data_IF_448125563745
#
_entry.id   IF_448125563745
#
_cell.length_a   1.000
_cell.length_b   1.000
_cell.length_c   1.000
_cell.angle_alpha   90.00
_cell.angle_beta   90.00
_cell.angle_gamma   90.00
#
_symmetry.space_group_name_H-M   'P 1'
#
loop_
_entity.id
_entity.type
_entity.pdbx_description
1 polymer ?
#
# COMPACT_ATOMS: atom_id res chain seq x y z
N UNK A 1 2.14 -4.94 17.84
CA UNK A 1 3.29 -4.16 18.17
C UNK A 1 4.27 -4.78 17.60
N UNK A 2 5.69 -4.19 17.54
CA UNK A 2 6.94 -4.77 16.48
C UNK A 2 7.58 -4.81 18.05
N UNK A 3 7.88 -6.24 18.34
CA UNK A 3 8.94 -6.25 19.99
C UNK A 3 10.64 -5.42 18.93
N UNK A 4 11.03 -4.87 19.82
CA UNK A 4 12.40 -4.65 19.50
C UNK A 4 13.50 -5.86 19.37
N UNK A 5 13.46 -6.70 19.81
CA UNK A 5 14.08 -7.82 19.63
C UNK A 5 14.39 -8.24 18.24
N UNK A 6 12.86 -8.19 17.40
CA UNK A 6 12.71 -8.82 16.11
C UNK A 6 13.38 -7.33 14.84
N UNK A 7 14.00 -6.35 15.58
CA UNK A 7 14.46 -5.29 14.60
C UNK A 7 15.74 -5.71 14.34
N UNK A 8 16.04 -6.04 12.82
CA UNK A 8 17.41 -5.95 12.19
C UNK A 8 18.31 -4.74 11.84
N UNK A 9 17.61 -3.84 11.80
CA UNK A 9 17.85 -2.63 10.87
C UNK A 9 17.18 -1.19 11.00
N UNK A 10 17.40 -0.30 11.17
CA UNK A 10 16.87 0.93 11.36
C UNK A 10 17.63 2.21 10.32
N UNK A 11 16.78 2.58 9.43
CA UNK A 11 17.38 3.14 8.07
C UNK A 11 16.60 4.90 8.09
N UNK A 12 17.35 5.72 8.63
CA UNK A 12 16.64 7.37 8.04
C UNK A 12 17.06 7.60 6.57
N UNK A 13 15.67 7.82 5.73
CA UNK A 13 15.97 7.87 4.18
C UNK A 13 15.47 9.45 4.53
N UNK A 14 16.79 10.11 4.06
CA UNK A 14 16.50 11.24 3.39
C UNK A 14 16.06 11.97 2.20
N UNK A 15 15.49 12.67 1.83
CA UNK A 15 15.30 13.35 0.16
C UNK A 15 16.17 13.81 0.02
N UNK A 16 16.80 13.99 -1.59
CA UNK A 16 18.01 14.42 -1.96
C UNK A 16 17.94 15.86 -1.75
N UNK A 17 16.79 16.29 -2.22
CA UNK A 17 16.65 18.09 -2.12
C UNK A 17 15.75 18.45 -0.75
N UNK A 18 15.79 17.91 0.38
CA UNK A 18 14.67 18.12 1.18
C UNK A 18 15.12 17.58 2.74
N UNK A 19 15.90 18.31 3.33
CA UNK A 19 16.59 17.57 4.58
C UNK A 19 15.86 17.34 5.55
N UNK A 20 15.38 17.94 5.51
CA UNK A 20 13.79 18.42 6.58
C UNK A 20 12.69 16.90 6.52
N UNK A 21 13.18 16.46 5.41
CA UNK A 21 11.64 15.53 4.95
C UNK A 21 12.53 14.44 4.92
N UNK A 22 12.31 13.42 6.43
CA UNK A 22 12.80 12.18 5.85
C UNK A 22 11.73 11.02 6.51
N UNK A 23 12.06 9.82 6.30
CA UNK A 23 11.26 8.79 6.68
C UNK A 23 12.40 7.69 7.64
N UNK A 24 11.63 7.03 8.68
CA UNK A 24 12.07 5.67 8.96
C UNK A 24 12.18 4.71 8.41
N UNK A 25 12.51 3.60 8.13
CA UNK A 25 12.51 2.29 7.68
C UNK A 25 12.97 1.01 8.60
N UNK A 26 12.20 0.31 9.24
CA UNK A 26 12.30 -1.14 10.35
C UNK A 26 12.55 -2.16 9.27
N UNK A 27 13.68 -3.23 9.01
CA UNK A 27 13.81 -4.06 8.32
C UNK A 27 14.01 -5.16 9.99
N UNK A 28 13.04 -5.93 9.63
CA UNK A 28 12.55 -7.05 10.94
C UNK A 28 13.28 -8.62 10.37
N UNK A 29 13.55 -9.23 11.81
CA UNK A 29 14.26 -10.50 11.51
C UNK A 29 13.44 -11.52 10.50
N UNK A 30 12.63 -11.76 9.91
CA UNK A 30 11.41 -12.25 9.09
C UNK A 30 11.20 -11.83 7.86
N UNK A 31 12.19 -10.50 7.51
CA UNK A 31 12.72 -10.18 6.70
C UNK A 31 11.52 -8.98 5.99
N UNK A 32 10.61 -8.64 6.94
CA UNK A 32 9.51 -7.69 6.68
C UNK A 32 10.15 -5.96 7.01
N UNK A 33 9.52 -5.33 5.75
CA UNK A 33 10.01 -4.37 6.10
C UNK A 33 8.64 -3.29 6.40
N UNK A 34 8.99 -1.89 7.52
CA UNK A 34 8.11 -0.96 7.64
C UNK A 34 8.29 0.57 7.09
N UNK A 35 7.57 1.56 6.71
CA UNK A 35 8.30 2.59 6.30
C UNK A 35 6.91 3.61 7.31
N UNK A 36 7.96 4.40 7.79
CA UNK A 36 6.61 5.49 8.60
C UNK A 36 5.99 6.60 7.56
N UNK A 37 6.30 6.03 6.29
CA UNK A 37 5.17 6.70 5.19
C UNK A 37 3.51 6.31 4.66
N UNK A 38 3.76 4.81 5.50
CA UNK A 38 2.61 4.21 5.56
C UNK A 38 2.32 3.61 4.05
N UNK A 39 2.96 4.03 2.86
CA UNK A 39 2.10 4.28 1.01
C UNK A 39 2.00 2.41 1.28
N UNK A 40 2.40 1.92 1.82
CA UNK A 40 1.91 0.09 1.94
C UNK A 40 0.62 -0.16 2.46
N UNK A 41 0.44 0.46 3.50
CA UNK A 41 -0.73 0.30 4.26
C UNK A 41 -1.88 0.51 3.51
N UNK A 42 -1.69 2.69 3.33
CA UNK A 42 -2.98 2.87 2.93
C UNK A 42 -3.25 2.87 1.36
N UNK A 43 -2.01 2.23 0.36
CA UNK A 43 -2.32 2.71 -0.83
C UNK A 43 -2.25 1.14 -1.04
N UNK A 44 -1.68 0.27 -0.57
CA UNK A 44 -1.22 -0.87 -0.72
C UNK A 44 0.11 -1.27 -1.80
N UNK A 45 0.87 -0.25 -1.86
CA UNK A 45 1.83 0.05 -2.82
C UNK A 45 2.90 0.14 -2.66
N UNK A 46 4.08 -0.56 -2.26
CA UNK A 46 5.55 -0.42 -2.09
C UNK A 46 6.10 1.00 -2.45
N UNK A 47 6.81 2.09 -1.33
CA UNK A 47 7.28 2.98 -1.55
C UNK A 47 8.18 3.22 -1.88
N UNK A 48 8.73 4.57 -2.67
CA UNK A 48 10.35 4.58 -2.90
C UNK A 48 11.27 4.14 -1.85
N UNK A 49 10.94 4.30 -0.83
CA UNK A 49 11.70 4.11 0.28
C UNK A 49 12.61 2.46 0.63
N UNK A 50 11.17 1.95 0.29
CA UNK A 50 11.87 0.81 0.21
C UNK A 50 12.97 0.35 -0.76
N UNK A 51 12.19 0.60 -2.03
CA UNK A 51 13.39 0.26 -3.03
C UNK A 51 15.05 0.99 -2.69
N UNK A 52 15.12 2.11 -2.16
CA UNK A 52 16.44 2.83 -1.73
C UNK A 52 17.11 1.35 -0.67
N UNK A 53 15.88 0.90 0.41
CA UNK A 53 16.89 -0.26 1.37
C UNK A 53 17.23 -1.32 0.51
N UNK A 54 16.32 -2.01 -0.38
CA UNK A 54 16.63 -3.46 -1.00
C UNK A 54 17.73 -2.93 -2.27
N UNK A 55 18.36 -1.56 -2.33
CA UNK A 55 19.61 -1.42 -2.94
C UNK A 55 20.81 -1.63 -2.23
N UNK A 56 20.76 -0.94 -0.88
CA UNK A 56 21.77 -0.57 0.21
C UNK A 56 21.96 -1.45 1.17
N UNK A 57 20.52 -2.78 1.69
CA UNK A 57 21.12 -3.65 2.74
C UNK A 57 20.82 -4.20 1.95
N UNK A 58 22.24 -5.48 2.81
CA UNK A 58 22.42 -6.77 2.63
C UNK A 58 21.34 -7.66 2.68
N UNK A 59 20.78 -7.98 3.69
CA UNK A 59 19.87 -8.30 4.22
C UNK A 59 18.32 -7.98 4.01
N UNK A 60 18.17 -6.71 2.89
CA UNK A 60 16.76 -6.49 2.87
C UNK A 60 16.44 -7.41 1.70
N UNK A 61 14.92 -7.76 1.36
CA UNK A 61 14.98 -8.94 0.23
C UNK A 61 13.34 -8.56 -0.07
N UNK A 62 13.58 -7.98 -1.66
CA UNK A 62 12.25 -7.87 -2.15
C UNK A 62 11.37 -9.45 -2.38
N UNK A 63 10.42 -9.31 -2.07
CA UNK A 63 9.37 -10.55 -1.99
C UNK A 63 8.26 -10.33 -3.37
N UNK A 64 8.17 -10.96 -4.67
CA UNK A 64 6.58 -10.64 -5.55
C UNK A 64 5.88 -10.39 -4.76
N UNK A 65 5.20 -10.79 -4.07
CA UNK A 65 3.71 -10.90 -3.04
C UNK A 65 3.89 -9.55 -2.74
N UNK A 66 4.94 -8.19 -2.69
CA UNK A 66 5.06 -7.21 -2.31
C UNK A 66 4.44 -6.20 -3.29
N UNK A 67 3.86 -6.97 -4.07
CA UNK A 67 3.31 -6.24 -5.91
C UNK A 67 1.86 -6.86 -5.72
N UNK A 68 0.63 -5.66 -5.79
CA UNK A 68 -0.67 -6.40 -5.20
C UNK A 68 -0.98 -7.23 -6.53
N UNK A 69 -1.96 -7.89 -6.42
CA UNK A 69 -2.61 -8.92 -7.27
C UNK A 69 -3.25 -7.90 -8.62
N UNK A 70 -4.24 -7.08 -8.27
CA UNK A 70 -4.83 -6.34 -9.32
C UNK A 70 -3.54 -6.11 -10.41
N UNK A 71 -1.95 -5.90 -10.33
CA UNK A 71 -1.25 -5.54 -11.17
C UNK A 71 -0.59 -6.45 -11.64
N UNK A 72 -1.11 -8.15 -11.48
CA UNK A 72 -0.70 -9.11 -12.61
C UNK A 72 -1.47 -8.92 -13.71
N UNK A 73 -1.08 -9.39 -14.80
CA UNK A 73 -2.17 -9.97 -16.03
C UNK A 73 -3.31 -10.86 -15.74
N UNK A 74 -2.77 -12.05 -15.22
CA UNK A 74 -2.99 -13.68 -15.23
C UNK A 74 -4.11 -14.03 -14.07
N UNK A 75 -5.07 -14.79 -14.76
CA UNK A 75 -6.06 -15.71 -13.60
C UNK A 75 -5.15 -16.72 -12.95
N UNK A 76 -3.65 -16.81 -13.08
CA UNK A 76 -3.39 -18.04 -12.56
C UNK A 76 -2.43 -17.11 -11.14
N UNK A 77 -2.88 -15.85 -10.89
CA UNK A 77 -2.49 -15.34 -9.10
C UNK A 77 -3.79 -15.64 -8.39
N UNK A 78 -5.12 -16.41 -9.13
CA UNK A 78 -5.60 -16.84 -7.81
C UNK A 78 -6.18 -17.88 -7.67
N UNK A 79 -5.40 -18.01 -6.38
CA UNK A 79 -5.19 -19.00 -5.61
C UNK A 79 -4.56 -18.60 -4.10
N UNK A 80 -4.82 -18.76 -3.46
CA UNK A 80 -4.76 -19.14 -1.72
C UNK A 80 -3.48 -20.00 -1.79
N UNK A 81 -3.34 -20.23 -2.47
CA UNK A 81 -1.85 -21.70 -2.72
C UNK A 81 -0.08 -21.02 -3.08
N UNK A 82 -0.19 -20.29 -3.69
CA UNK A 82 1.21 -19.26 -3.92
C UNK A 82 1.75 -18.47 -3.08
N UNK A 83 0.50 -17.78 -1.97
CA UNK A 83 1.31 -17.07 -0.60
C UNK A 83 2.28 -18.76 0.47
N UNK A 84 2.22 -18.99 0.19
CA UNK A 84 2.86 -20.28 1.24
C UNK A 84 4.00 -21.48 1.17
N UNK A 85 4.69 -21.46 -0.40
CA UNK A 85 5.53 -22.06 -0.70
C UNK A 85 6.46 -21.59 -2.04
N UNK A 86 6.85 -20.39 -1.55
CA UNK A 86 7.91 -20.08 -2.73
C UNK A 86 9.86 -20.60 -2.13
N UNK A 87 10.30 -21.40 -2.95
CA UNK A 87 11.55 -21.83 -2.77
C UNK A 87 12.69 -20.62 -3.06
N UNK A 88 13.01 -19.95 -2.81
CA UNK A 88 14.59 -19.23 -3.02
C UNK A 88 15.36 -20.33 -3.50
N UNK A 89 15.85 -20.52 -4.80
CA UNK A 89 17.09 -21.59 -5.09
C UNK A 89 18.18 -19.92 -5.61
N UNK A 90 19.19 -20.29 -4.60
CA UNK A 90 20.14 -19.30 -5.38
C UNK A 90 21.45 -20.10 -5.69
N UNK A 91 21.63 -19.85 -7.10
CA UNK A 91 22.77 -20.59 -7.76
C UNK A 91 24.01 -20.37 -7.60
N UNK A 92 24.40 -20.14 -6.09
CA UNK A 92 25.70 -19.99 -4.97
C UNK A 92 25.99 -21.44 -4.72
N UNK A 93 27.03 -21.97 -5.06
CA UNK A 93 27.46 -23.53 -4.68
C UNK A 93 27.23 -23.76 -2.76
N UNK A 94 26.46 -23.65 -2.85
CA UNK A 94 26.07 -24.88 -1.00
C UNK A 94 24.92 -24.94 -1.12
N UNK A 95 24.42 -25.96 -1.06
CA UNK A 95 23.14 -26.68 -1.61
C UNK A 95 22.00 -26.42 -0.25
N UNK A 96 21.79 -25.41 0.94
CA UNK A 96 21.32 -25.07 1.78
C UNK A 96 20.11 -24.25 1.12
N UNK A 97 19.04 -25.18 1.20
CA UNK A 97 17.98 -24.80 0.50
C UNK A 97 17.27 -23.54 2.00
N UNK A 98 16.81 -22.44 1.97
CA UNK A 98 16.31 -21.82 2.96
C UNK A 98 14.82 -21.54 2.50
N UNK A 99 14.09 -22.13 3.04
CA UNK A 99 12.52 -22.27 3.17
C UNK A 99 12.09 -20.86 3.89
N UNK A 100 12.17 -20.12 3.31
CA UNK A 100 11.68 -18.49 3.82
C UNK A 100 10.05 -18.68 3.45
N UNK A 101 8.91 -19.10 4.28
CA UNK A 101 7.68 -18.25 4.85
C UNK A 101 7.85 -17.18 4.63
N UNK A 102 7.48 -16.39 3.67
CA UNK A 102 6.82 -14.93 3.82
C UNK A 102 6.06 -14.91 4.20
N UNK A 103 5.69 -14.65 5.67
CA UNK A 103 4.25 -14.45 6.33
C UNK A 103 4.35 -13.02 6.23
N UNK A 104 3.22 -12.63 5.77
CA UNK A 104 3.44 -11.11 5.05
C UNK A 104 2.14 -10.73 6.52
N UNK A 105 2.18 -9.91 7.61
CA UNK A 105 1.88 -10.23 8.90
C UNK A 105 0.62 -9.00 8.62
N UNK A 106 1.17 -7.75 7.53
CA UNK A 106 0.26 -6.35 7.48
C UNK A 106 0.50 -6.07 5.85
N UNK A 107 -0.41 -7.34 5.18
CA UNK A 107 -1.56 -7.22 4.09
C UNK A 107 -2.48 -8.80 4.17
N UNK A 108 -1.91 -9.64 5.18
CA UNK A 108 -3.16 -10.64 5.29
C UNK A 108 -4.12 -9.79 6.06
N UNK A 109 -5.15 -8.90 5.30
CA UNK A 109 -6.16 -9.48 5.16
C UNK A 109 -7.07 -8.58 4.02
N UNK A 110 -7.84 -9.32 3.12
CA UNK A 110 -8.45 -8.59 2.09
C UNK A 110 -9.56 -7.31 3.01
N UNK A 111 -9.01 -7.21 4.27
CA UNK A 111 -9.66 -6.11 4.82
C UNK A 111 -8.78 -4.99 3.87
N UNK A 112 -7.79 -4.50 4.03
CA UNK A 112 -7.20 -3.54 3.30
C UNK A 112 -7.57 -3.50 1.95
N UNK A 113 -8.13 -4.25 1.31
CA UNK A 113 -8.51 -4.01 -0.06
C UNK A 113 -9.96 -4.01 0.12
N UNK A 114 -10.87 -4.24 1.10
CA UNK A 114 -12.46 -4.42 1.32
C UNK A 114 -12.49 -3.12 1.41
N UNK A 115 -11.57 -2.27 2.35
CA UNK A 115 -11.58 -1.08 3.26
C UNK A 115 -11.29 0.02 2.18
N UNK A 116 -10.19 -0.22 1.18
CA UNK A 116 -9.72 0.69 -0.08
C UNK A 116 -11.05 0.89 -1.01
N UNK A 117 -11.57 -0.35 -1.38
CA UNK A 117 -12.79 -0.11 -2.35
C UNK A 117 -13.69 0.10 -1.80
N UNK A 118 -14.37 0.26 -0.31
CA UNK A 118 -15.47 0.94 0.22
C UNK A 118 -14.95 2.43 0.17
N UNK A 119 -13.61 3.13 0.64
CA UNK A 119 -13.53 4.51 1.06
C UNK A 119 -13.41 4.82 -1.03
N UNK A 120 -13.19 4.07 -1.97
CA UNK A 120 -13.15 4.70 -3.45
C UNK A 120 -14.20 4.77 -3.83
N UNK A 121 -15.07 3.32 -3.05
CA UNK A 121 -16.42 3.31 -3.75
C UNK A 121 -17.85 5.08 -2.63
N UNK A 122 -17.03 5.13 -1.56
CA UNK A 122 -18.12 6.00 -0.54
C UNK A 122 -17.44 7.39 -1.76
N UNK A 123 -16.12 7.83 -2.02
CA UNK A 123 -16.14 8.88 -2.73
C UNK A 123 -16.39 9.10 -3.98
N UNK A 124 -16.81 7.89 -4.90
CA UNK A 124 -17.34 7.66 -6.21
C UNK A 124 -18.99 8.56 -6.08
N UNK A 125 -19.39 7.75 -5.15
CA UNK A 125 -20.94 7.93 -4.64
C UNK A 125 -20.75 9.47 -3.92
N UNK A 126 -19.92 10.15 -3.21
CA UNK A 126 -19.80 11.08 -2.71
C UNK A 126 -19.80 12.17 -4.67
N UNK A 127 -18.94 12.31 -4.92
CA UNK A 127 -18.81 12.21 -6.03
C UNK A 127 -19.91 12.83 -7.42
N UNK A 128 -20.51 11.68 -7.66
CA UNK A 128 -22.00 11.44 -8.16
C UNK A 128 -23.00 12.37 -7.34
N UNK A 129 -23.17 12.49 -6.09
CA UNK A 129 -24.10 13.35 -5.37
C UNK A 129 -23.96 14.79 -5.12
N UNK A 130 -22.93 15.17 -5.35
CA UNK A 130 -22.50 16.18 -5.42
C UNK A 130 -22.42 16.82 -6.76
N UNK A 131 -22.11 16.01 -7.89
CA UNK A 131 -22.49 16.54 -8.88
C UNK A 131 -23.92 16.70 -9.63
N UNK A 132 -24.73 16.09 -8.66
CA UNK A 132 -26.12 16.06 -9.21
C UNK A 132 -26.80 17.67 -8.30
N UNK A 133 -25.95 17.53 -7.11
CA UNK A 133 -26.46 18.72 -6.28
C UNK A 133 -26.31 20.24 -7.18
N UNK A 134 -24.69 19.99 -7.52
CA UNK A 134 -23.73 21.36 -8.09
C UNK A 134 -24.79 21.66 -9.64
N UNK A 135 -25.35 21.00 -9.80
CA UNK A 135 -26.42 20.61 -11.41
C UNK A 135 -27.53 21.74 -10.63
N UNK A 136 -28.71 20.75 -9.74
CA UNK A 136 -29.53 21.58 -9.35
C UNK A 136 -29.22 22.82 -8.83
N UNK A 137 -28.29 23.32 -8.23
CA UNK A 137 -27.97 24.44 -8.08
C UNK A 137 -28.00 25.42 -9.59
N UNK A 138 -27.46 25.28 -10.64
CA UNK A 138 -26.79 25.72 -11.70
C UNK A 138 -28.51 25.75 -12.07
N UNK A 139 -29.45 25.20 -12.39
CA UNK A 139 -30.70 25.29 -12.69
C UNK A 139 -31.46 26.24 -11.68
N UNK A 140 -31.44 26.31 -10.53
CA UNK A 140 -32.02 26.90 -9.75
C UNK A 140 -31.65 28.37 -9.70
N UNK A 141 -30.49 28.93 -10.25
CA UNK A 141 -29.88 30.20 -10.59
C UNK A 141 -30.39 30.64 -12.14
N UNK A 142 -30.54 29.37 -13.11
CA UNK A 142 -30.56 29.58 -14.26
C UNK A 142 -32.29 30.32 -14.56
N UNK A 143 -33.15 29.74 -13.36
CA UNK A 143 -34.78 29.84 -13.61
C UNK A 143 -35.05 30.49 -12.67
N UNK A 144 -34.41 31.40 -11.74
CA UNK A 144 -34.81 32.33 -10.64
C UNK A 144 -35.67 31.61 -9.64
N UNK A 145 -35.32 30.25 -9.18
CA UNK A 145 -35.74 29.78 -7.95
C UNK A 145 -35.16 30.16 -6.76
N UNK A 146 -35.96 31.45 -6.01
CA UNK A 146 -35.59 31.97 -5.14
C UNK A 146 -35.41 31.28 -3.74
N UNK A 147 -36.75 29.83 -3.74
CA UNK A 147 -36.85 29.29 -2.72
C UNK A 147 -35.87 28.08 -2.65
N UNK A 148 -35.35 27.51 -3.60
CA UNK A 148 -34.15 26.63 -3.38
C UNK A 148 -32.90 27.23 -3.53
N UNK A 149 -32.41 28.46 -3.98
CA UNK A 149 -31.37 29.34 -3.46
C UNK A 149 -31.77 29.29 -2.26
N UNK A 150 -32.22 29.57 -1.44
CA UNK A 150 -32.59 30.35 0.12
C UNK A 150 -32.47 29.20 0.78
N UNK A 151 -32.69 27.75 0.46
CA UNK A 151 -32.20 26.03 1.24
C UNK A 151 -31.34 26.30 1.44
N UNK A 152 -29.92 26.55 0.11
CA UNK A 152 -29.45 25.90 -0.07
C UNK A 152 -27.50 26.72 0.68
N UNK A 153 -28.47 28.43 0.53
CA UNK A 153 -27.50 29.38 1.14
C UNK A 153 -27.20 29.36 2.71
#
# INVERSE_FOLDING_TARGET
>A
MVNSDDILEIWKVVRYNYLKCYQYIVLLNNRELLCTCYMLITHGIVCRHFFKIFVKSSKAKFHITLIPNRWYKDEYINSDTIYSAETVISNNDDGMQTNSIFNRKYILNNLSEKHSKRILQNRIKYGALMGKAKKAIQYAIQDGDDELIKLIR
#
